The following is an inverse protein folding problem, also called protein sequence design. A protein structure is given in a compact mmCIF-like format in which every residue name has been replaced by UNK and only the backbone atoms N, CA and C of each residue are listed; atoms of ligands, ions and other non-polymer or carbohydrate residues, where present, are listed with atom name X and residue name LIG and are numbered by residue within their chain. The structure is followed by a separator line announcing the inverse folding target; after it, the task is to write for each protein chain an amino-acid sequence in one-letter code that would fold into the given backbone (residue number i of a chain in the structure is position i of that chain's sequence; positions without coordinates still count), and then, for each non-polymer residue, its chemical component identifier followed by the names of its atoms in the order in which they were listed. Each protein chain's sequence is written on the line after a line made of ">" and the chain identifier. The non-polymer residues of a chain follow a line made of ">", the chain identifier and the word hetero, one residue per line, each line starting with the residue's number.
data_IF_453912098849
#
_entry.id   IF_453912098849
#
_cell.length_a   1.000
_cell.length_b   1.000
_cell.length_c   1.000
_cell.angle_alpha   90.00
_cell.angle_beta   90.00
_cell.angle_gamma   90.00
#
_symmetry.space_group_name_H-M   'P 1'
#
loop_
_entity.id
_entity.type
_entity.pdbx_description
1 polymer ?
#
# COMPACT_ATOMS: atom_id res chain seq x y z
N UNK A 1 26.94 -5.96 -28.75
CA UNK A 1 27.82 -6.49 -28.16
C UNK A 1 27.36 -4.95 -26.62
N UNK A 2 26.49 -4.34 -27.55
CA UNK A 2 26.16 -3.23 -26.27
C UNK A 2 24.88 -3.26 -25.64
N UNK A 3 23.95 -3.94 -25.98
CA UNK A 3 22.89 -3.92 -25.34
C UNK A 3 22.53 -4.45 -24.20
N UNK A 4 23.44 -5.55 -23.88
CA UNK A 4 23.81 -6.58 -22.31
C UNK A 4 24.56 -6.48 -21.41
N UNK A 5 25.01 -4.68 -21.40
CA UNK A 5 25.11 -4.03 -20.43
C UNK A 5 24.19 -3.20 -19.34
N UNK A 6 23.56 -2.98 -20.76
CA UNK A 6 22.45 -1.67 -19.68
C UNK A 6 21.44 -2.55 -19.49
N UNK A 7 20.76 -3.36 -19.92
CA UNK A 7 20.03 -4.35 -19.42
C UNK A 7 20.25 -5.05 -18.10
N UNK A 8 21.67 -5.33 -17.76
CA UNK A 8 22.19 -5.70 -16.38
C UNK A 8 22.43 -4.56 -15.08
N UNK A 9 22.59 -3.55 -15.67
CA UNK A 9 22.61 -2.37 -14.62
C UNK A 9 21.04 -2.24 -14.18
N UNK A 10 20.14 -2.45 -15.21
CA UNK A 10 18.57 -2.00 -14.86
C UNK A 10 18.21 -2.67 -14.34
N UNK A 11 18.51 -3.94 -14.24
CA UNK A 11 18.50 -5.33 -13.52
C UNK A 11 18.39 -5.37 -12.21
N UNK A 12 20.11 -4.72 -11.94
CA UNK A 12 20.89 -4.95 -10.40
C UNK A 12 19.75 -3.69 -10.03
N UNK A 13 19.56 -2.49 -10.44
CA UNK A 13 18.86 -1.58 -9.47
C UNK A 13 17.35 -1.45 -8.93
N UNK A 14 17.00 -2.60 -9.92
CA UNK A 14 15.09 -2.91 -9.44
C UNK A 14 15.55 -3.66 -8.40
N UNK A 15 16.62 -5.48 -8.37
CA UNK A 15 16.60 -6.01 -7.40
C UNK A 15 17.20 -5.14 -6.19
N UNK A 16 17.75 -4.04 -6.29
CA UNK A 16 18.45 -3.13 -4.94
C UNK A 16 17.09 -1.79 -4.39
N UNK A 17 16.34 -2.05 -5.40
CA UNK A 17 14.91 -1.12 -4.88
C UNK A 17 13.63 -2.10 -4.59
N UNK A 18 13.68 -3.38 -4.67
CA UNK A 18 12.81 -4.10 -3.95
C UNK A 18 13.75 -4.93 -2.84
N UNK A 19 15.08 -4.40 -2.38
CA UNK A 19 15.17 -4.93 -0.84
C UNK A 19 15.23 -3.69 -0.22
N UNK A 20 14.64 -2.58 -0.97
CA UNK A 20 14.87 -1.42 -0.32
C UNK A 20 13.19 -1.45 0.29
N UNK A 21 13.32 -2.68 1.87
CA UNK A 21 12.08 -2.62 2.51
C UNK A 21 12.51 -2.35 3.85
N UNK A 22 11.59 -2.25 4.74
CA UNK A 22 11.60 -1.61 6.29
C UNK A 22 12.88 -3.36 6.93
N UNK A 23 13.55 -3.39 7.75
CA UNK A 23 13.95 -4.30 7.92
C UNK A 23 12.88 -5.00 8.86
N UNK A 24 12.71 -6.43 9.20
CA UNK A 24 12.03 -7.45 9.66
C UNK A 24 12.01 -7.08 10.94
N UNK A 25 12.72 -7.03 11.57
CA UNK A 25 12.39 -6.27 13.39
C UNK A 25 11.35 -5.51 13.19
N UNK A 26 11.39 -3.95 12.63
CA UNK A 26 10.45 -3.32 12.38
C UNK A 26 9.09 -3.44 12.01
N UNK A 27 9.26 -4.52 11.21
CA UNK A 27 7.89 -5.60 10.45
C UNK A 27 7.29 -6.20 11.75
N UNK A 28 8.11 -6.46 12.24
CA UNK A 28 7.40 -7.28 14.06
C UNK A 28 7.16 -6.21 14.47
N UNK A 29 7.82 -5.17 15.24
CA UNK A 29 6.99 -4.34 15.96
C UNK A 29 6.23 -3.72 15.78
N UNK A 30 5.74 -3.36 14.31
CA UNK A 30 4.50 -3.14 13.41
C UNK A 30 3.17 -4.11 13.42
N UNK A 31 3.39 -5.38 13.67
CA UNK A 31 2.72 -6.74 13.82
C UNK A 31 1.81 -6.76 14.75
N UNK A 32 3.18 -6.69 16.42
CA UNK A 32 2.54 -6.57 17.24
C UNK A 32 2.16 -5.54 18.15
N UNK A 33 1.93 -4.86 17.48
CA UNK A 33 0.75 -3.49 17.73
C UNK A 33 -0.48 -3.50 16.84
N UNK A 34 -0.92 -4.72 16.05
CA UNK A 34 -2.17 -4.66 15.39
C UNK A 34 -3.04 -5.12 16.70
N UNK A 35 -4.10 -4.44 17.00
CA UNK A 35 -5.43 -4.88 17.19
C UNK A 35 -5.80 -6.24 16.85
N UNK A 36 -5.23 -7.38 16.50
CA UNK A 36 -5.84 -8.76 15.65
C UNK A 36 -5.39 -10.17 16.39
N UNK A 37 -5.42 -11.12 16.49
CA UNK A 37 -5.26 -12.42 16.63
C UNK A 37 -4.01 -13.03 16.46
N UNK A 38 -3.75 -13.77 17.34
CA UNK A 38 -2.29 -14.24 17.51
C UNK A 38 -2.14 -15.17 16.09
N UNK A 39 -2.89 -15.87 15.27
CA UNK A 39 -2.62 -16.78 14.37
C UNK A 39 -2.41 -15.59 13.24
N UNK A 40 -3.34 -14.50 13.41
CA UNK A 40 -3.17 -13.40 12.24
C UNK A 40 -2.02 -12.66 12.66
N UNK A 41 -1.42 -12.32 13.51
CA UNK A 41 0.23 -11.75 13.75
C UNK A 41 0.99 -12.83 13.24
N UNK A 42 0.83 -14.08 13.55
CA UNK A 42 1.58 -15.35 12.78
C UNK A 42 1.47 -15.27 11.19
N UNK A 43 0.70 -15.21 10.67
CA UNK A 43 0.65 -15.14 9.02
C UNK A 43 0.97 -13.93 8.44
N UNK A 44 0.98 -12.31 9.59
CA UNK A 44 2.08 -11.61 9.05
C UNK A 44 3.35 -11.96 8.86
N UNK A 45 3.46 -12.16 10.13
CA UNK A 45 5.02 -12.89 10.68
C UNK A 45 5.72 -13.29 9.29
N UNK A 46 5.25 -14.81 9.13
CA UNK A 46 5.15 -15.67 8.16
C UNK A 46 5.50 -14.84 6.54
N UNK A 47 4.40 -14.37 6.11
CA UNK A 47 4.39 -13.30 5.20
C UNK A 47 5.79 -12.18 4.61
N UNK A 48 6.08 -11.88 6.06
CA UNK A 48 7.40 -10.90 6.14
C UNK A 48 8.70 -11.65 5.92
N UNK A 49 8.45 -13.08 6.13
CA UNK A 49 9.56 -14.33 6.09
C UNK A 49 9.69 -14.89 4.54
N UNK A 50 8.79 -14.04 3.52
CA UNK A 50 8.78 -14.78 2.24
C UNK A 50 10.21 -14.04 1.58
N UNK A 51 10.45 -14.73 1.39
CA UNK A 51 12.11 -14.72 0.00
C UNK A 51 11.41 -15.29 -1.19
N UNK A 52 12.42 -14.29 -2.12
CA UNK A 52 12.74 -15.21 -3.73
C UNK A 52 13.94 -15.00 -4.22
N UNK A 53 14.37 -15.90 -4.09
CA UNK A 53 16.01 -16.06 -5.53
C UNK A 53 15.64 -15.64 -6.46
N UNK A 54 16.66 -14.40 -6.93
CA UNK A 54 16.68 -14.29 -8.53
C UNK A 54 18.05 -13.80 -8.84
N UNK A 55 18.07 -15.03 -9.70
CA UNK A 55 19.54 -15.18 -10.11
C UNK A 55 20.18 -16.30 -9.02
N UNK A 56 21.68 -14.80 -8.39
CA UNK A 56 21.94 -15.12 -7.24
C UNK A 56 22.11 -13.66 -6.07
N UNK A 57 20.84 -13.29 -6.45
CA UNK A 57 20.44 -12.00 -5.43
C UNK A 57 19.13 -12.50 -4.23
N UNK A 58 18.96 -13.08 -3.01
CA UNK A 58 17.52 -13.11 -2.52
C UNK A 58 17.13 -11.87 -2.42
N UNK A 59 15.90 -12.04 -2.95
CA UNK A 59 14.93 -10.69 -2.87
C UNK A 59 13.91 -11.12 -1.68
N UNK A 60 13.69 -10.50 -0.77
CA UNK A 60 12.60 -10.08 0.27
C UNK A 60 11.50 -9.84 -0.13
N UNK A 61 10.42 -10.08 -0.75
CA UNK A 61 9.71 -9.74 -1.73
C UNK A 61 8.19 -9.59 -0.15
N UNK A 62 8.17 -10.45 0.40
CA UNK A 62 7.43 -10.20 2.17
C UNK A 62 7.72 -8.81 2.71
N UNK A 63 8.87 -8.59 2.83
CA UNK A 63 9.25 -7.23 3.95
C UNK A 63 8.64 -6.10 2.36
N UNK A 64 9.17 -6.28 1.43
CA UNK A 64 8.60 -5.37 0.58
C UNK A 64 6.79 -4.99 0.74
N UNK A 65 6.23 -6.17 0.16
CA UNK A 65 4.35 -6.24 0.30
C UNK A 65 4.13 -5.67 1.43
N UNK A 66 4.77 -6.23 2.93
CA UNK A 66 4.50 -5.32 4.18
C UNK A 66 4.91 -3.79 4.54
N UNK A 67 5.71 -3.62 3.76
CA UNK A 67 6.21 -2.32 4.48
C UNK A 67 5.64 -1.31 2.96
N UNK A 68 5.10 -1.98 2.03
CA UNK A 68 4.25 -1.07 1.17
C UNK A 68 2.86 -0.80 2.18
N UNK A 69 2.29 -1.98 2.28
CA UNK A 69 1.11 -1.59 2.99
C UNK A 69 0.74 -1.25 4.49
N UNK A 70 1.80 -1.27 5.01
CA UNK A 70 1.69 -0.37 6.10
C UNK A 70 2.16 1.08 5.93
N UNK A 71 2.53 1.84 4.57
CA UNK A 71 3.43 2.88 4.16
C UNK A 71 1.52 3.16 3.43
N UNK A 72 0.61 2.39 2.87
CA UNK A 72 -0.29 2.75 2.80
C UNK A 72 -1.39 3.26 3.65
N UNK A 73 -1.72 2.05 4.36
CA UNK A 73 -2.69 2.81 5.59
C UNK A 73 -2.07 3.83 6.45
N UNK A 74 -0.63 4.32 6.44
CA UNK A 74 -0.03 5.33 7.81
C UNK A 74 -0.17 6.32 6.42
N UNK A 75 -0.08 6.62 5.03
CA UNK A 75 -0.03 8.00 4.58
C UNK A 75 -1.36 8.02 3.78
N UNK A 76 -1.98 7.11 3.72
CA UNK A 76 -3.36 7.28 3.31
C UNK A 76 -5.26 6.86 3.69
N UNK A 77 -5.31 7.51 5.01
CA UNK A 77 -5.98 6.76 5.60
C UNK A 77 -7.12 7.37 5.35
N UNK A 78 -7.39 8.04 4.38
CA UNK A 78 -9.14 8.61 3.56
C UNK A 78 -9.47 7.45 2.96
N UNK A 79 -8.47 6.79 2.03
CA UNK A 79 -7.98 5.71 0.87
C UNK A 79 -8.87 4.28 1.63
N UNK A 80 -8.04 4.50 3.00
CA UNK A 80 -8.77 3.26 3.67
C UNK A 80 -10.35 3.13 3.73
N UNK A 81 -10.60 4.36 4.84
CA UNK A 81 -11.77 4.69 5.23
C UNK A 81 -12.75 4.58 3.85
N UNK A 82 -12.55 5.06 2.77
CA UNK A 82 -13.73 4.90 1.84
C UNK A 82 -14.02 3.67 0.89
N UNK A 83 -13.09 2.81 1.34
CA UNK A 83 -12.69 1.43 1.15
C UNK A 83 -13.71 0.20 1.77
N UNK A 84 -13.48 0.72 3.54
CA UNK A 84 -14.08 0.18 4.60
C UNK A 84 -15.87 0.54 4.49
N UNK A 85 -16.14 1.57 4.06
CA UNK A 85 -17.56 2.01 3.93
C UNK A 85 -17.76 2.12 2.80
N UNK A 86 -17.68 1.93 1.27
CA UNK A 86 -18.06 1.37 0.29
C UNK A 86 -17.94 -0.20 0.64
N UNK A 87 -17.43 -1.23 1.27
CA UNK A 87 -17.29 -2.56 1.65
C UNK A 87 -18.75 -2.48 2.80
N UNK A 88 -19.37 -1.80 3.23
CA UNK A 88 -20.14 -2.11 4.11
C UNK A 88 -20.94 -1.74 3.60
N UNK A 89 -21.32 -0.84 2.66
CA UNK A 89 -22.36 -0.61 2.20
C UNK A 89 -22.89 -1.75 0.89
N UNK A 90 -21.68 -2.26 0.60
CA UNK A 90 -22.46 -3.68 -0.45
C UNK A 90 -22.62 -4.58 0.69
N UNK A 91 -22.06 -5.29 1.59
CA UNK A 91 -22.61 -6.03 2.30
C UNK A 91 -24.10 -5.64 3.32
N UNK A 92 -24.30 -4.68 3.38
CA UNK A 92 -25.33 -4.43 3.51
C UNK A 92 -26.74 -4.72 2.76
N UNK A 93 -26.34 -4.53 1.53
CA UNK A 93 -26.92 -4.28 -0.07
C UNK A 93 -27.24 -6.07 -0.09
N UNK A 94 -25.72 -6.48 -0.31
CA UNK A 94 -26.02 -8.02 -0.16
C UNK A 94 -26.55 -9.14 0.53
N UNK A 95 -27.75 -8.41 1.88
CA UNK A 95 -28.56 -9.01 2.62
C UNK A 95 -30.19 -9.15 2.25
N UNK A 96 -30.31 -8.43 1.04
CA UNK A 96 -31.36 -8.49 0.68
C UNK A 96 -31.92 -9.74 0.34
N UNK A 97 -33.10 -10.17 0.33
CA UNK A 97 -33.19 -11.98 0.33
C UNK A 97 -33.55 -11.76 -1.52
N UNK A 98 -33.36 -12.63 -2.16
CA UNK A 98 -33.65 -12.82 -3.38
C UNK A 98 -33.23 -12.12 -4.42
N UNK A 99 -32.80 -10.79 -4.45
CA UNK A 99 -31.96 -9.80 -5.13
C UNK A 99 -30.50 -8.96 -4.43
N UNK A 100 -30.57 -9.19 -3.61
CA UNK A 100 -29.52 -8.77 -2.70
C UNK A 100 -28.03 -9.13 -3.19
N UNK A 101 -27.85 -10.52 -3.71
CA UNK A 101 -26.29 -10.81 -3.87
C UNK A 101 -26.39 -10.46 -5.32
N UNK A 102 -27.40 -10.10 -6.13
CA UNK A 102 -26.71 -9.79 -7.81
C UNK A 102 -26.46 -8.33 -7.74
N UNK A 103 -27.41 -7.39 -6.87
CA UNK A 103 -27.59 -6.02 -6.57
C UNK A 103 -26.16 -5.66 -6.05
N UNK A 104 -25.33 -6.84 -4.90
CA UNK A 104 -23.97 -6.14 -4.66
C UNK A 104 -22.98 -6.31 -5.34
N UNK A 105 -23.05 -8.13 -6.52
CA UNK A 105 -22.14 -7.86 -7.73
C UNK A 105 -22.03 -6.86 -8.34
N UNK A 106 -22.88 -5.94 -8.49
CA UNK A 106 -23.56 -5.13 -9.43
C UNK A 106 -22.93 -3.30 -8.98
N UNK A 107 -23.12 -3.35 -7.55
CA UNK A 107 -22.83 -1.85 -6.82
C UNK A 107 -21.79 -2.01 -5.93
N UNK A 108 -21.25 -3.01 -5.90
CA UNK A 108 -20.10 -3.37 -5.11
C UNK A 108 -18.77 -2.39 -5.79
N UNK A 109 -18.85 -3.06 -7.18
CA UNK A 109 -17.81 -2.22 -7.99
C UNK A 109 -17.43 -0.55 -7.91
N UNK A 110 -18.70 -0.43 -8.02
CA UNK A 110 -19.15 1.27 -7.96
C UNK A 110 -18.98 1.89 -7.00
N UNK A 111 -19.50 1.34 -5.74
CA UNK A 111 -19.06 1.78 -4.35
C UNK A 111 -17.93 1.45 -4.30
N UNK A 112 -16.97 0.45 -4.14
CA UNK A 112 -15.53 0.51 -4.17
C UNK A 112 -14.35 1.42 -5.34
N UNK A 113 -15.59 2.16 -6.30
CA UNK A 113 -14.16 2.97 -7.34
C UNK A 113 -14.61 4.18 -6.34
N UNK A 114 -16.31 4.61 -5.97
CA UNK A 114 -16.13 5.77 -5.29
C UNK A 114 -15.61 6.08 -4.61
N UNK A 115 -15.31 4.82 -3.15
CA UNK A 115 -15.03 4.87 -2.01
C UNK A 115 -13.53 5.65 -2.55
N UNK A 116 -12.65 4.56 -3.18
CA UNK A 116 -11.00 4.76 -3.44
C UNK A 116 -10.36 6.06 -3.72
N UNK A 117 -11.71 6.79 -5.15
CA UNK A 117 -11.80 8.02 -5.52
C UNK A 117 -11.66 9.35 -4.40
N UNK A 118 -13.09 8.76 -3.50
CA UNK A 118 -13.10 10.11 -2.87
C UNK A 118 -12.66 10.00 -1.56
N UNK A 119 -12.14 8.74 -1.02
CA UNK A 119 -11.04 8.77 0.14
C UNK A 119 -9.45 9.07 -0.43
N UNK A 120 -8.86 9.00 -1.69
CA UNK A 120 -7.70 9.73 -2.14
C UNK A 120 -7.94 11.42 -2.49
N UNK A 121 -9.34 11.41 -2.84
CA UNK A 121 -9.34 12.87 -2.58
C UNK A 121 -8.99 13.41 -1.15
N UNK A 122 -9.63 13.09 -0.47
CA UNK A 122 -10.02 13.66 1.11
C UNK A 122 -7.94 13.55 1.38
N UNK A 123 -7.74 12.73 0.89
CA UNK A 123 -5.99 12.61 1.20
C UNK A 123 -5.52 13.58 0.22
N UNK A 124 -5.62 13.30 -0.50
CA UNK A 124 -4.84 15.19 -0.99
C UNK A 124 -5.07 16.23 -0.59
N UNK A 125 -6.58 16.26 -0.33
CA UNK A 125 -7.45 17.62 -0.18
C UNK A 125 -6.27 18.21 1.37
N UNK A 126 -6.10 16.97 2.17
CA UNK A 126 -5.19 16.83 3.34
C UNK A 126 -4.60 18.30 3.63
N UNK A 127 -4.17 19.02 4.84
CA UNK A 127 -3.22 20.05 4.87
C UNK A 127 -1.65 19.55 5.06
N UNK A 128 -1.41 18.01 4.92
CA UNK A 128 -0.19 18.03 4.75
C UNK A 128 0.11 18.07 3.38
N UNK A 129 -0.27 17.74 2.89
CA UNK A 129 -0.01 17.93 0.94
C UNK A 129 0.24 19.55 0.69
N UNK A 130 -0.39 20.58 1.28
CA UNK A 130 -0.02 21.67 1.00
C UNK A 130 0.82 21.92 1.88
N UNK A 131 1.04 21.64 2.96
CA UNK A 131 2.43 21.57 3.70
C UNK A 131 3.98 21.66 2.99
N UNK A 132 3.56 20.24 2.25
CA UNK A 132 4.58 19.58 1.11
C UNK A 132 5.24 20.29 0.25
N UNK A 133 4.14 20.92 -0.50
CA UNK A 133 3.96 21.99 -1.37
C UNK A 133 4.73 23.49 -1.24
N UNK A 134 4.29 23.84 0.42
CA UNK A 134 4.83 24.69 0.53
C UNK A 134 6.17 24.59 1.33
N UNK A 135 6.78 23.55 1.46
CA UNK A 135 8.45 23.20 1.76
C UNK A 135 8.97 23.30 0.49
N UNK A 136 8.61 22.27 -0.23
CA UNK A 136 9.38 22.64 -1.80
C UNK A 136 9.57 24.23 -2.07
N UNK A 137 8.12 24.92 -2.11
CA UNK A 137 8.44 26.24 -2.81
C UNK A 137 9.30 26.79 -2.37
N UNK A 138 9.52 26.76 -0.67
CA UNK A 138 10.69 27.44 0.27
C UNK A 138 12.06 26.75 -0.32
N UNK A 139 12.26 25.68 -0.61
CA UNK A 139 13.74 24.94 -0.71
C UNK A 139 13.94 25.74 -1.99
N UNK A 140 13.07 25.53 -3.40
CA UNK A 140 13.07 26.02 -4.36
C UNK A 140 13.61 27.47 -4.40
N UNK A 141 12.97 28.15 -3.88
CA UNK A 141 13.19 29.38 -3.47
C UNK A 141 14.29 30.14 -3.19
N UNK A 142 14.89 29.00 -2.06
CA UNK A 142 16.47 29.32 -1.81
C UNK A 142 17.70 29.04 -2.42
N UNK A 143 17.31 27.81 -3.48
CA UNK A 143 18.07 27.41 -4.04
C UNK A 143 18.65 28.50 -5.84
N UNK A 144 17.27 29.01 -5.61
CA UNK A 144 17.30 30.07 -7.05
C UNK A 144 17.95 31.69 -6.20
N UNK A 145 18.05 31.58 -5.11
CA UNK A 145 18.60 33.28 -4.51
C UNK A 145 19.90 32.90 -4.30
#
# INVERSE_FOLDING_TARGET
>A
MSQTHHENSENAEILKELNLSLPLRKLTAHIDQLDVSADFKALLRDLANVTWTVGSTVVAIGRKILSVAIEIVTTFPGILFGVAVASIVTLIVGTIPLVGPLLAAFVGPIMLATGLTMGALSDFRSSAWSTKVAALQAQLAAVKA
#
